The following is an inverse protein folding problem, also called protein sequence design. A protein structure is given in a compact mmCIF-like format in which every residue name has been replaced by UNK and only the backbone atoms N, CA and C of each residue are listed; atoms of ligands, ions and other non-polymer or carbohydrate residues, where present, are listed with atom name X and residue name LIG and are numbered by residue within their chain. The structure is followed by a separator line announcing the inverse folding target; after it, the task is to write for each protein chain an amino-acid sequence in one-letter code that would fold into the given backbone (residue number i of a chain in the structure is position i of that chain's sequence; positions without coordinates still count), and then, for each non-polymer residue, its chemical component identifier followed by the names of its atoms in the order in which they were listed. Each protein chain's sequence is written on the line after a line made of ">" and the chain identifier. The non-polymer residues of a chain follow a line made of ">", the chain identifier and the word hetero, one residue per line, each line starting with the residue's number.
data_IF_802723018614
#
_entry.id   IF_802723018614
#
_cell.length_a   1.000
_cell.length_b   1.000
_cell.length_c   1.000
_cell.angle_alpha   90.00
_cell.angle_beta   90.00
_cell.angle_gamma   90.00
#
_symmetry.space_group_name_H-M   'P 1'
#
loop_
_entity.id
_entity.type
_entity.pdbx_description
1 polymer ?
#
# COMPACT_ATOMS: atom_id res chain seq x y z
N UNK A 1 -7.05 21.27 17.69
CA UNK A 1 -7.12 21.68 15.86
C UNK A 1 -6.26 20.56 15.13
N UNK A 2 -6.77 20.36 14.16
CA UNK A 2 -6.66 19.24 13.01
C UNK A 2 -5.40 18.78 13.07
N UNK A 3 -5.07 17.07 13.84
CA UNK A 3 -3.86 17.36 14.07
C UNK A 3 -3.37 15.90 12.83
N UNK A 4 -3.88 15.88 12.05
CA UNK A 4 -3.86 15.06 10.94
C UNK A 4 -2.29 15.47 9.50
N UNK A 5 -2.76 16.86 9.56
CA UNK A 5 -1.55 17.63 8.39
C UNK A 5 0.14 17.20 9.55
N UNK A 6 0.37 17.35 10.62
CA UNK A 6 1.24 17.42 11.39
C UNK A 6 2.10 16.08 11.48
N UNK A 7 0.87 15.12 11.54
CA UNK A 7 1.05 13.69 11.50
C UNK A 7 1.04 12.97 10.26
N UNK A 8 0.74 13.40 9.61
CA UNK A 8 0.88 13.27 8.45
C UNK A 8 2.47 13.65 7.62
N UNK A 9 2.45 15.01 8.19
CA UNK A 9 3.91 15.34 6.92
C UNK A 9 4.99 14.77 8.30
N UNK A 10 4.93 14.19 9.49
CA UNK A 10 5.72 13.51 10.03
C UNK A 10 5.84 11.84 9.52
N UNK A 11 5.39 11.39 8.72
CA UNK A 11 5.29 10.23 7.74
C UNK A 11 5.87 10.32 6.99
N UNK A 12 5.89 11.56 6.37
CA UNK A 12 6.26 11.63 4.93
C UNK A 12 8.25 11.13 5.00
N UNK A 13 8.97 11.43 5.74
CA UNK A 13 10.54 10.88 6.07
C UNK A 13 10.54 9.21 6.03
N UNK A 14 8.91 9.28 6.95
CA UNK A 14 9.07 7.33 6.75
C UNK A 14 8.74 6.96 5.42
N UNK A 15 7.56 7.06 4.88
CA UNK A 15 7.25 7.01 4.00
C UNK A 15 8.67 6.72 2.12
N UNK A 16 9.63 7.80 2.92
CA UNK A 16 10.79 7.53 1.62
C UNK A 16 11.79 6.63 1.92
N UNK A 17 11.92 6.46 3.40
CA UNK A 17 13.05 5.77 3.43
C UNK A 17 12.57 4.57 3.64
N UNK A 18 11.11 4.04 3.25
CA UNK A 18 10.41 2.69 3.17
C UNK A 18 9.93 1.86 4.22
N UNK A 19 9.97 2.85 5.18
CA UNK A 19 9.85 2.58 6.65
C UNK A 19 8.14 2.57 7.27
N UNK A 20 8.16 1.88 8.39
CA UNK A 20 6.47 1.68 8.63
C UNK A 20 6.17 2.85 8.76
N UNK A 21 4.78 3.48 8.61
CA UNK A 21 4.34 4.83 9.23
C UNK A 21 3.69 4.90 10.50
N UNK A 22 3.87 5.71 11.51
CA UNK A 22 3.48 6.00 12.51
C UNK A 22 2.06 6.35 12.53
N UNK A 23 1.49 6.26 13.57
CA UNK A 23 -0.12 5.33 13.52
C UNK A 23 -0.57 6.44 14.89
N UNK A 24 0.62 6.93 15.64
CA UNK A 24 0.03 7.19 16.85
C UNK A 24 -0.99 6.34 17.87
N UNK A 25 -0.75 5.29 17.61
CA UNK A 25 -1.99 4.24 18.45
C UNK A 25 -1.64 4.00 19.35
N UNK A 26 -2.67 4.19 20.68
CA UNK A 26 -2.56 3.56 22.12
C UNK A 26 -1.97 5.13 22.75
N UNK A 27 -1.46 6.22 22.04
CA UNK A 27 -1.19 7.25 22.95
C UNK A 27 -1.81 8.02 23.92
N UNK A 28 -1.55 8.67 24.87
CA UNK A 28 -2.45 9.36 25.67
C UNK A 28 -2.93 10.61 25.60
N UNK A 29 -3.98 11.15 25.36
CA UNK A 29 -4.11 12.71 25.13
C UNK A 29 -2.92 13.71 25.83
N UNK A 30 -3.30 13.31 26.85
CA UNK A 30 -2.64 13.91 28.09
C UNK A 30 -1.32 13.93 27.75
N UNK A 31 -0.72 12.92 27.51
CA UNK A 31 0.92 12.63 27.22
C UNK A 31 1.20 13.61 26.11
N UNK A 32 0.59 13.41 24.83
CA UNK A 32 1.12 14.00 23.69
C UNK A 32 0.65 15.86 24.11
N UNK A 33 -0.49 16.02 24.87
CA UNK A 33 -0.64 17.94 25.03
C UNK A 33 1.06 18.15 26.19
N UNK A 34 1.30 17.25 27.52
CA UNK A 34 2.35 17.78 27.99
C UNK A 34 3.67 17.96 27.23
N UNK A 35 3.84 16.91 26.30
CA UNK A 35 4.95 16.95 25.44
C UNK A 35 5.12 17.90 24.41
N UNK A 36 3.95 18.14 23.59
CA UNK A 36 3.67 19.36 22.99
C UNK A 36 4.28 20.84 23.98
N UNK A 37 3.32 20.81 25.00
CA UNK A 37 3.63 22.12 25.55
C UNK A 37 5.25 22.51 26.24
N UNK A 38 5.79 21.03 26.95
CA UNK A 38 7.05 21.14 27.28
C UNK A 38 8.27 21.92 25.66
N UNK A 39 7.79 21.50 24.07
CA UNK A 39 8.32 21.98 23.17
C UNK A 39 8.12 23.80 23.56
N UNK A 40 6.88 23.89 23.29
CA UNK A 40 6.54 25.30 23.32
C UNK A 40 6.69 26.24 24.31
N UNK A 41 6.69 25.76 25.69
CA UNK A 41 7.13 27.17 26.70
C UNK A 41 8.27 26.51 27.18
N UNK A 42 8.59 25.24 27.17
CA UNK A 42 10.07 25.20 28.06
C UNK A 42 11.20 24.66 26.77
N UNK A 43 11.01 25.24 25.54
CA UNK A 43 11.94 24.53 24.46
C UNK A 43 12.59 22.80 24.49
N UNK A 44 11.79 22.28 25.21
CA UNK A 44 12.63 20.89 25.68
C UNK A 44 11.72 20.00 25.18
N UNK A 45 12.58 18.84 24.70
CA UNK A 45 12.38 18.23 23.32
C UNK A 45 12.16 16.59 23.95
N UNK A 46 12.76 16.37 25.20
CA UNK A 46 12.43 14.78 25.35
C UNK A 46 11.56 13.86 26.07
N UNK A 47 10.85 15.30 26.27
CA UNK A 47 9.16 14.07 26.51
C UNK A 47 8.38 14.14 25.32
N UNK A 48 8.68 14.55 24.62
CA UNK A 48 8.15 14.60 22.71
C UNK A 48 9.05 13.16 21.96
N UNK A 49 10.15 13.61 22.42
CA UNK A 49 10.94 12.23 21.77
C UNK A 49 10.85 11.11 22.49
N UNK A 50 10.37 10.72 23.60
CA UNK A 50 10.28 9.68 24.00
C UNK A 50 8.68 9.10 23.70
N UNK A 51 7.85 10.47 24.32
CA UNK A 51 6.57 9.84 22.91
C UNK A 51 6.54 9.55 21.75
N UNK A 52 7.21 9.98 21.43
CA UNK A 52 7.46 9.31 19.36
C UNK A 52 8.38 8.09 19.41
N UNK A 53 9.34 7.79 19.89
CA UNK A 53 9.86 6.62 20.06
C UNK A 53 8.66 5.44 20.77
N UNK A 54 7.81 5.58 22.05
CA UNK A 54 6.68 4.77 22.10
C UNK A 54 5.87 4.13 21.15
N UNK A 55 5.26 5.56 20.49
CA UNK A 55 4.44 5.09 19.47
C UNK A 55 4.82 4.96 18.65
N UNK A 56 6.19 4.89 17.84
CA UNK A 56 6.78 3.90 17.32
C UNK A 56 7.02 2.64 16.96
N UNK A 57 7.10 2.56 18.20
CA UNK A 57 7.70 1.19 18.89
C UNK A 57 5.92 0.44 19.03
N UNK A 58 5.22 0.90 19.08
CA UNK A 58 3.54 0.04 19.10
C UNK A 58 3.04 0.27 17.86
N UNK A 59 3.92 1.46 16.32
CA UNK A 59 3.19 0.90 15.04
C UNK A 59 3.86 0.22 14.49
N UNK A 60 5.22 -0.09 14.81
CA UNK A 60 6.02 -1.20 14.02
C UNK A 60 5.34 -2.56 14.49
N UNK A 61 5.02 -2.65 15.96
CA UNK A 61 4.70 -4.35 16.42
C UNK A 61 3.46 -4.38 15.71
N UNK A 62 2.43 -3.43 15.41
CA UNK A 62 1.29 -3.64 15.05
C UNK A 62 1.16 -4.01 13.20
N UNK A 63 2.16 -3.06 12.74
CA UNK A 63 2.75 -3.87 11.25
C UNK A 63 3.15 -5.00 11.30
N UNK A 64 3.72 -5.16 12.36
CA UNK A 64 4.70 -6.87 11.79
C UNK A 64 3.31 -8.11 12.22
N UNK A 65 2.00 -7.36 13.09
CA UNK A 65 1.35 -8.36 12.60
C UNK A 65 0.59 -8.26 11.67
N UNK A 66 0.06 -7.19 11.54
CA UNK A 66 -0.80 -7.30 9.90
C UNK A 66 0.44 -7.80 8.99
N UNK A 67 1.40 -6.95 9.16
CA UNK A 67 2.86 -7.87 7.66
C UNK A 67 2.54 -9.62 8.13
N UNK A 68 2.62 -10.13 9.28
CA UNK A 68 2.71 -11.56 9.63
C UNK A 68 1.30 -12.46 9.35
N UNK A 69 0.19 -11.27 9.32
CA UNK A 69 -1.12 -12.05 8.31
C UNK A 69 -0.80 -11.91 7.12
N UNK A 70 -0.42 -10.83 6.38
CA UNK A 70 -0.04 -10.66 5.22
C UNK A 70 1.79 -11.15 4.56
N UNK A 71 1.98 -12.28 5.86
CA UNK A 71 3.28 -12.85 5.23
C UNK A 71 2.55 -14.18 4.72
N UNK A 72 1.70 -14.58 4.78
CA UNK A 72 0.52 -15.48 3.84
C UNK A 72 0.62 -15.12 2.60
N UNK A 73 1.36 -13.74 2.35
CA UNK A 73 0.87 -13.54 0.51
C UNK A 73 2.09 -14.50 0.27
N UNK A 74 1.15 -15.41 -0.72
CA UNK A 74 1.77 -16.23 -1.90
C UNK A 74 3.05 -16.19 -2.14
N UNK A 75 4.02 -17.02 -1.86
CA UNK A 75 5.60 -16.68 -2.38
C UNK A 75 5.45 -16.05 -4.03
N UNK A 76 4.72 -16.88 -4.87
CA UNK A 76 4.07 -16.67 -6.65
C UNK A 76 3.77 -15.26 -6.83
N UNK A 77 3.02 -14.60 -5.64
CA UNK A 77 2.39 -13.24 -6.16
C UNK A 77 3.69 -12.43 -5.61
N UNK A 78 4.59 -12.68 -4.62
CA UNK A 78 6.11 -11.73 -4.44
C UNK A 78 6.95 -12.79 -5.96
N UNK A 79 6.96 -13.56 -6.22
CA UNK A 79 7.71 -13.98 -7.66
C UNK A 79 7.47 -12.75 -9.07
N UNK A 80 6.27 -13.00 -8.81
CA UNK A 80 5.81 -12.18 -10.03
C UNK A 80 5.42 -10.92 -9.54
N UNK A 81 4.92 -10.40 -8.77
CA UNK A 81 4.89 -8.75 -8.25
C UNK A 81 4.44 -7.94 -9.78
N UNK A 82 6.01 -7.64 -10.14
CA UNK A 82 6.59 -6.83 -11.19
C UNK A 82 5.46 -7.12 -12.76
N UNK A 83 5.87 -8.94 -13.06
CA UNK A 83 4.57 -9.22 -13.86
C UNK A 83 2.71 -9.15 -13.84
N UNK A 84 2.42 -9.13 -13.09
CA UNK A 84 1.37 -8.53 -12.18
C UNK A 84 0.80 -7.19 -12.46
N UNK A 85 2.11 -6.78 -11.38
CA UNK A 85 1.73 -5.56 -11.89
C UNK A 85 1.38 -4.61 -13.33
N UNK A 86 2.33 -5.21 -14.48
CA UNK A 86 2.00 -4.96 -15.89
C UNK A 86 1.10 -5.11 -16.23
N UNK A 87 0.61 -5.85 -16.14
CA UNK A 87 -0.31 -7.06 -16.73
C UNK A 87 -1.66 -6.18 -16.28
N UNK A 88 -2.05 -6.16 -15.25
CA UNK A 88 -2.82 -5.52 -14.45
C UNK A 88 -3.13 -4.17 -15.16
N UNK A 89 -2.07 -3.29 -15.42
CA UNK A 89 -2.28 -1.99 -16.01
C UNK A 89 -2.33 -2.01 -17.14
N UNK A 90 -1.87 -2.96 -18.39
CA UNK A 90 -1.93 -3.56 -19.84
C UNK A 90 -3.56 -3.51 -19.83
N UNK A 91 -4.10 -4.27 -18.82
CA UNK A 91 -5.88 -4.37 -19.44
C UNK A 91 -6.34 -3.69 -19.17
N UNK A 92 -6.07 -2.77 -17.85
CA UNK A 92 -7.16 -1.66 -17.88
C UNK A 92 -7.27 -0.63 -18.73
N UNK A 93 -5.39 0.15 -19.58
CA UNK A 93 -5.32 0.42 -20.36
C UNK A 93 -5.76 0.33 -21.88
N UNK A 94 -5.96 -0.82 -22.12
CA UNK A 94 -6.42 -1.45 -23.32
C UNK A 94 -7.88 -2.03 -23.17
N UNK A 95 -8.69 -1.21 -22.93
CA UNK A 95 -9.98 -1.18 -22.18
C UNK A 95 -11.15 -1.81 -23.39
N UNK A 96 -10.33 -1.79 -24.81
CA UNK A 96 -11.18 -2.26 -25.74
C UNK A 96 -10.95 -3.73 -25.92
N UNK A 97 -9.63 -4.39 -25.28
CA UNK A 97 -9.33 -5.40 -25.78
C UNK A 97 -10.25 -6.47 -24.93
N UNK A 98 -10.07 -7.73 -25.26
CA UNK A 98 -10.57 -9.07 -24.14
C UNK A 98 -9.67 -9.22 -23.09
N UNK A 99 -10.15 -8.86 -21.85
CA UNK A 99 -8.70 -8.84 -21.31
C UNK A 99 -8.21 -10.26 -20.75
N UNK A 100 -8.79 -11.37 -21.05
CA UNK A 100 -8.08 -12.94 -20.98
C UNK A 100 -7.46 -12.95 -22.08
N UNK A 101 -7.30 -12.16 -23.18
CA UNK A 101 -6.32 -12.24 -23.95
C UNK A 101 -5.23 -11.71 -23.75
N UNK A 102 -5.34 -10.33 -23.61
CA UNK A 102 -4.39 -9.35 -22.55
C UNK A 102 -3.58 -10.04 -21.70
N UNK A 103 -3.96 -10.63 -20.66
CA UNK A 103 -3.62 -11.69 -19.59
C UNK A 103 -2.49 -13.32 -20.33
N UNK A 104 -3.36 -13.44 -21.38
CA UNK A 104 -2.93 -14.52 -21.99
C UNK A 104 -1.84 -14.29 -22.82
N UNK A 105 -1.69 -13.45 -23.58
CA UNK A 105 -0.63 -12.45 -24.29
C UNK A 105 0.62 -12.35 -23.30
N UNK A 106 0.54 -11.57 -22.32
CA UNK A 106 1.92 -11.08 -21.51
C UNK A 106 2.33 -12.18 -20.94
N UNK A 107 1.70 -13.74 -21.09
CA UNK A 107 1.90 -14.72 -20.04
C UNK A 107 2.87 -15.91 -21.01
N UNK A 108 2.94 -15.11 -22.46
CA UNK A 108 3.78 -16.45 -23.22
C UNK A 108 5.07 -16.98 -23.32
N UNK A 109 5.49 -15.98 -22.67
CA UNK A 109 7.58 -16.33 -22.15
C UNK A 109 7.60 -16.92 -21.12
N UNK A 110 6.16 -17.52 -20.09
CA UNK A 110 6.55 -18.30 -18.88
C UNK A 110 6.40 -20.26 -19.82
N UNK A 111 7.26 -20.50 -19.44
CA UNK A 111 7.87 -22.02 -19.60
C UNK A 111 7.35 -22.82 -19.09
N UNK A 112 6.42 -23.11 -17.94
CA UNK A 112 5.72 -24.20 -17.51
C UNK A 112 3.94 -23.51 -17.92
N UNK A 113 3.30 -24.36 -18.36
CA UNK A 113 1.52 -24.25 -18.48
C UNK A 113 1.13 -24.31 -17.37
N UNK A 114 2.07 -25.12 -16.06
CA UNK A 114 0.75 -24.53 -14.47
C UNK A 114 1.74 -23.55 -14.15
N UNK A 115 2.91 -22.96 -14.19
CA UNK A 115 2.79 -21.18 -13.54
C UNK A 115 2.19 -20.28 -14.16
N UNK A 116 1.96 -20.32 -15.34
CA UNK A 116 1.37 -19.65 -16.33
C UNK A 116 -0.97 -19.64 -15.62
N UNK A 117 -1.03 -20.65 -15.79
CA UNK A 117 -2.10 -20.47 -14.78
C UNK A 117 -2.22 -20.08 -13.74
N UNK A 118 -1.15 -20.34 -12.80
CA UNK A 118 -1.08 -19.59 -11.57
C UNK A 118 -0.80 -18.23 -11.62
N UNK A 119 -0.28 -18.05 -12.23
CA UNK A 119 0.31 -16.39 -12.38
C UNK A 119 -1.31 -15.88 -12.82
N UNK A 120 -2.04 -16.25 -13.84
CA UNK A 120 -3.37 -15.66 -15.03
C UNK A 120 -4.59 -15.83 -13.42
N UNK A 121 -4.71 -16.59 -12.66
CA UNK A 121 -5.26 -16.55 -11.72
C UNK A 121 -5.08 -15.25 -10.76
N UNK A 122 -4.36 -15.26 -9.95
CA UNK A 122 -3.30 -14.06 -9.45
C UNK A 122 -3.67 -12.88 -10.25
N UNK A 123 -3.47 -12.98 -11.33
CA UNK A 123 -3.49 -11.14 -12.06
C UNK A 123 -5.25 -11.24 -12.15
N UNK A 124 -5.91 -12.10 -12.14
CA UNK A 124 -7.68 -11.69 -13.08
C UNK A 124 -8.06 -11.80 -10.86
N UNK A 125 -7.93 -12.18 -10.19
CA UNK A 125 -7.88 -11.99 -8.80
C UNK A 125 -7.44 -10.28 -8.52
N UNK A 126 -6.68 -10.06 -8.92
CA UNK A 126 -6.10 -8.65 -8.53
C UNK A 126 -6.93 -7.98 -9.06
N UNK A 127 -7.56 -8.00 -10.76
CA UNK A 127 -8.20 -7.09 -11.32
C UNK A 127 -9.80 -7.35 -10.90
N UNK A 128 -10.19 -8.03 -9.97
CA UNK A 128 -11.60 -8.61 -9.39
C UNK A 128 -11.42 -7.37 -8.48
N UNK A 129 -10.11 -7.44 -7.58
CA UNK A 129 -9.74 -6.36 -6.16
C UNK A 129 -9.56 -5.25 -6.66
N UNK A 130 -9.54 -4.70 -7.76
CA UNK A 130 -9.23 -3.33 -8.40
C UNK A 130 -10.16 -2.28 -7.98
N UNK A 131 -9.81 -1.01 -7.56
CA UNK A 131 -11.09 -0.06 -6.96
C UNK A 131 -9.99 1.06 -6.77
N UNK A 132 -10.97 2.22 -6.81
CA UNK A 132 -9.84 3.87 -6.44
C UNK A 132 -8.72 4.16 -5.27
N UNK A 133 -8.76 3.23 -4.38
CA UNK A 133 -7.93 3.10 -3.06
C UNK A 133 -6.28 2.40 -3.47
N UNK A 134 -6.71 1.79 -4.36
CA UNK A 134 -5.39 0.70 -4.81
C UNK A 134 -4.39 0.65 -6.39
N UNK A 135 -5.27 1.61 -7.02
CA UNK A 135 -5.06 2.50 -8.52
C UNK A 135 -3.36 2.83 -8.57
N UNK A 136 -2.89 3.59 -7.36
CA UNK A 136 -1.33 3.76 -7.43
C UNK A 136 -0.45 2.89 -7.49
N UNK A 137 -1.09 1.74 -6.88
CA UNK A 137 0.06 0.24 -6.82
C UNK A 137 0.25 -0.14 -8.31
N UNK A 138 -0.35 0.47 -9.22
CA UNK A 138 -0.07 0.14 -10.67
C UNK A 138 -0.13 1.08 -11.72
N UNK A 139 0.01 2.00 -10.74
CA UNK A 139 0.08 3.28 -11.28
C UNK A 139 -0.58 4.13 -12.45
N UNK A 140 -2.06 3.77 -12.49
CA UNK A 140 -3.30 4.08 -13.19
C UNK A 140 -3.88 5.39 -11.97
N UNK A 141 -4.10 5.75 -13.54
CA UNK A 141 -4.88 7.09 -13.04
C UNK A 141 -6.74 6.85 -12.72
N UNK A 142 -7.63 7.55 -11.98
CA UNK A 142 -8.68 7.56 -11.53
C UNK A 142 -9.49 7.32 -12.96
N UNK A 143 -9.07 8.67 -13.94
CA UNK A 143 -10.03 8.25 -15.48
C UNK A 143 -9.73 7.58 -16.29
N UNK A 144 -8.84 6.73 -16.10
CA UNK A 144 -8.39 5.36 -16.90
C UNK A 144 -8.80 4.46 -16.52
N UNK A 145 -9.24 4.01 -14.95
CA UNK A 145 -9.83 3.16 -14.63
C UNK A 145 -11.91 3.26 -15.02
N UNK A 146 -11.90 4.25 -14.38
CA UNK A 146 -13.03 4.70 -15.21
C UNK A 146 -13.54 4.17 -16.40
N UNK A 147 -12.61 4.80 -17.60
CA UNK A 147 -12.68 4.57 -18.69
C UNK A 147 -13.04 2.85 -19.06
N UNK A 148 -12.21 2.35 -18.70
CA UNK A 148 -12.26 0.76 -18.63
C UNK A 148 -13.53 0.11 -18.19
N UNK A 149 -13.68 0.53 -16.94
CA UNK A 149 -15.16 -0.07 -16.27
C UNK A 149 -16.12 0.36 -16.86
N UNK A 150 -16.41 1.20 -17.56
CA UNK A 150 -17.36 1.46 -18.81
C UNK A 150 -17.62 0.72 -19.70
N UNK A 151 -16.28 0.09 -20.23
CA UNK A 151 -16.56 -0.77 -21.49
C UNK A 151 -16.51 -2.76 -21.60
N UNK A 152 -16.13 -2.54 -19.86
CA UNK A 152 -16.67 -3.75 -19.24
C UNK A 152 -18.07 -3.80 -18.82
N UNK A 153 -18.89 -3.19 -18.74
CA UNK A 153 -20.56 -2.84 -18.29
C UNK A 153 -21.37 -3.30 -19.64
#
# INVERSE_FOLDING_TARGET
>A
MSNTYSRLAANLPLIRANLCPLAFLGVPEQAYSRAILGVYELTRIELLRDLYLWAYECSTQEYLAIKQELTELDPMRLAWHQRIRETVRQVVLQADSNPLDVIRNSLTDLASEEERKEVADLIIEELRRLHEGVLARYGLRPAEFQHWREKQR
#
